data_IF_052007265083
#
_entry.id   IF_052007265083
#
_cell.length_a   1.000
_cell.length_b   1.000
_cell.length_c   1.000
_cell.angle_alpha   90.00
_cell.angle_beta   90.00
_cell.angle_gamma   90.00
#
_symmetry.space_group_name_H-M   'P 1'
#
loop_
_entity.id
_entity.type
_entity.pdbx_description
1 polymer ?
#
# COMPACT_ATOMS: atom_id res chain seq x y z
N UNK A 1 -8.42 -5.39 -0.72
CA UNK A 1 -9.37 -4.38 -0.88
C UNK A 1 -10.38 -4.56 -1.98
N UNK A 2 -10.05 -5.54 -2.95
CA UNK A 2 -11.06 -6.08 -3.81
C UNK A 2 -12.67 -6.26 -3.33
N UNK A 3 -12.86 -6.99 -3.00
CA UNK A 3 -13.99 -7.35 -2.47
C UNK A 3 -14.65 -6.15 -1.40
N UNK A 4 -13.98 -5.40 -0.72
CA UNK A 4 -14.23 -4.31 -0.05
C UNK A 4 -14.92 -3.58 -1.25
N UNK A 5 -14.17 -3.06 -2.13
CA UNK A 5 -14.35 -2.07 -3.15
C UNK A 5 -16.35 -2.82 -3.90
N UNK A 6 -16.31 -3.22 -4.09
CA UNK A 6 -17.53 -4.28 -4.61
C UNK A 6 -18.71 -4.43 -4.14
N UNK A 7 -18.26 -4.34 -2.75
CA UNK A 7 -19.49 -4.57 -2.15
C UNK A 7 -19.73 -3.23 -1.19
N UNK A 8 -18.75 -2.75 -0.80
CA UNK A 8 -18.91 -1.34 -0.30
C UNK A 8 -18.82 -0.13 -0.56
N UNK A 9 -17.92 0.13 -1.73
CA UNK A 9 -17.18 0.91 -2.39
C UNK A 9 -18.44 2.32 -2.49
N UNK A 10 -18.21 3.45 -2.57
CA UNK A 10 -19.13 4.89 -2.39
C UNK A 10 -18.54 5.03 -3.81
N UNK A 11 -18.86 6.27 -4.68
CA UNK A 11 -18.82 6.99 -5.84
C UNK A 11 -17.38 7.87 -5.67
N UNK A 12 -16.61 8.30 -4.40
CA UNK A 12 -15.87 9.01 -4.22
C UNK A 12 -14.22 7.77 -4.04
N UNK A 13 -15.06 6.89 -3.45
CA UNK A 13 -13.63 5.77 -3.28
C UNK A 13 -12.83 5.20 -4.71
N UNK A 14 -11.58 5.54 -5.03
CA UNK A 14 -10.66 5.41 -5.97
C UNK A 14 -9.72 4.07 -5.82
N UNK A 15 -9.38 2.93 -6.38
CA UNK A 15 -9.13 1.75 -6.66
C UNK A 15 -7.87 1.73 -7.80
N UNK A 16 -6.69 1.56 -7.18
CA UNK A 16 -5.62 1.38 -8.03
C UNK A 16 -4.70 -0.26 -7.90
N UNK A 17 -4.72 -0.13 -8.75
CA UNK A 17 -3.34 -1.68 -9.53
C UNK A 17 -2.33 -1.69 -9.53
N UNK A 18 -1.13 -2.34 -9.56
CA UNK A 18 0.55 -1.83 -10.35
C UNK A 18 0.41 -3.34 -10.33
N UNK A 19 1.58 -3.74 -11.66
CA UNK A 19 2.12 -4.50 -12.01
C UNK A 19 3.36 -4.54 -12.93
N UNK A 20 3.88 -5.59 -13.02
CA UNK A 20 5.41 -5.23 -13.81
C UNK A 20 4.77 -5.39 -15.36
N UNK A 21 4.01 -5.90 -15.87
CA UNK A 21 3.56 -5.57 -17.15
C UNK A 21 1.83 -6.04 -17.08
N UNK A 22 0.83 -6.50 -18.03
CA UNK A 22 -0.41 -6.55 -18.30
C UNK A 22 -0.33 -8.51 -17.81
N UNK A 23 0.50 -9.50 -18.41
CA UNK A 23 0.11 -10.40 -17.87
C UNK A 23 -0.07 -10.58 -16.07
N UNK A 24 0.00 -10.18 -15.44
CA UNK A 24 0.33 -10.61 -13.83
C UNK A 24 -0.75 -9.33 -13.82
N UNK A 25 -1.51 -8.77 -14.67
CA UNK A 25 -2.82 -7.72 -13.77
C UNK A 25 -4.39 -8.79 -14.12
N UNK A 26 -4.96 -9.29 -12.83
CA UNK A 26 -5.60 -10.26 -12.49
C UNK A 26 -7.37 -9.44 -13.27
N UNK A 27 -6.94 -9.08 -15.19
CA UNK A 27 -7.85 -8.70 -15.50
C UNK A 27 -9.40 -8.92 -15.31
N UNK A 28 -9.73 -10.18 -15.34
CA UNK A 28 -11.44 -11.11 -15.05
C UNK A 28 -11.84 -10.41 -14.21
N UNK A 29 -10.61 -9.90 -12.68
CA UNK A 29 -10.81 -9.89 -11.69
C UNK A 29 -11.47 -8.05 -11.03
N UNK A 30 -10.18 -7.50 -11.87
CA UNK A 30 -10.44 -5.84 -11.66
C UNK A 30 -11.26 -4.86 -12.94
N UNK A 31 -12.61 -5.20 -12.79
CA UNK A 31 -13.12 -4.31 -13.71
C UNK A 31 -12.63 -3.05 -13.78
N UNK A 32 -13.38 -2.17 -14.88
CA UNK A 32 -12.79 -0.62 -15.10
C UNK A 32 -13.13 0.44 -14.28
N UNK A 33 -13.55 -0.03 -12.90
CA UNK A 33 -13.61 0.57 -12.03
C UNK A 33 -12.20 1.34 -11.26
N UNK A 34 -11.07 0.38 -11.75
CA UNK A 34 -9.63 0.11 -11.12
C UNK A 34 -8.84 0.66 -11.85
N UNK A 35 -7.97 1.78 -11.38
CA UNK A 35 -6.93 2.61 -12.16
C UNK A 35 -5.82 1.50 -12.73
N UNK A 36 -5.08 0.95 -13.61
CA UNK A 36 -4.16 -0.05 -13.89
C UNK A 36 -2.59 0.71 -14.41
N UNK A 37 -1.57 0.08 -13.71
CA UNK A 37 -0.36 0.71 -13.92
C UNK A 37 0.53 -0.52 -14.21
N UNK A 38 1.37 -0.34 -14.79
CA UNK A 38 1.77 -1.65 -15.23
C UNK A 38 3.55 -0.65 -15.45
N UNK A 39 4.52 -0.80 -15.56
CA UNK A 39 6.04 -0.82 -15.97
C UNK A 39 5.79 -1.46 -17.41
N UNK A 40 5.30 -2.18 -18.27
CA UNK A 40 5.87 -2.74 -19.50
C UNK A 40 3.76 -2.77 -20.27
N UNK A 41 3.86 -2.05 -21.33
CA UNK A 41 2.46 -2.38 -21.50
C UNK A 41 1.94 -3.79 -22.19
N UNK A 42 2.94 -4.75 -22.21
CA UNK A 42 3.27 -5.91 -22.55
C UNK A 42 1.77 -6.84 -21.93
N UNK A 43 0.98 -7.43 -22.92
CA UNK A 43 -0.20 -8.46 -21.91
C UNK A 43 -0.93 -7.72 -21.57
N UNK A 44 -1.58 -5.86 -21.77
CA UNK A 44 -2.85 -5.53 -21.86
C UNK A 44 -3.73 -5.58 -23.10
N UNK A 45 -5.14 -6.61 -22.50
CA UNK A 45 -5.94 -7.10 -23.32
C UNK A 45 -6.47 -5.75 -24.41
N UNK A 46 -7.21 -6.17 -25.55
CA UNK A 46 -7.41 -5.09 -26.42
C UNK A 46 -9.00 -5.09 -25.68
N UNK A 47 -8.89 -2.95 -25.67
CA UNK A 47 -10.04 -2.66 -24.97
C UNK A 47 -9.77 -2.36 -23.18
N UNK A 48 -8.64 -2.91 -22.90
CA UNK A 48 -8.15 -2.14 -21.49
C UNK A 48 -7.05 -0.98 -21.96
N UNK A 49 -7.13 -0.22 -20.51
CA UNK A 49 -6.50 0.67 -20.85
C UNK A 49 -5.39 0.69 -19.62
N UNK A 50 -3.56 1.12 -19.65
CA UNK A 50 -2.72 0.72 -18.51
C UNK A 50 -2.11 2.03 -18.51
N UNK A 51 -1.82 2.97 -17.39
CA UNK A 51 -0.99 3.62 -17.54
C UNK A 51 0.15 3.31 -17.49
N UNK A 52 1.29 3.66 -18.26
CA UNK A 52 3.21 2.88 -17.83
C UNK A 52 3.59 3.60 -16.80
N UNK A 53 4.47 3.25 -15.40
CA UNK A 53 4.38 4.13 -14.80
C UNK A 53 4.42 3.16 -13.47
N UNK A 54 4.47 3.56 -12.43
CA UNK A 54 4.00 3.74 -10.86
C UNK A 54 2.95 4.39 -10.60
N UNK A 55 2.50 2.90 -9.97
CA UNK A 55 0.58 3.28 -9.52
C UNK A 55 0.28 4.18 -8.59
N UNK A 56 1.73 5.14 -7.95
CA UNK A 56 1.14 6.13 -7.39
C UNK A 56 1.26 7.54 -8.35
N UNK A 57 2.00 7.15 -9.22
CA UNK A 57 1.90 8.49 -9.64
C UNK A 57 0.47 8.73 -10.79
N UNK A 58 -0.03 7.64 -11.20
CA UNK A 58 -1.38 7.21 -11.56
C UNK A 58 -2.07 7.94 -10.91
N UNK A 59 -2.11 7.48 -9.06
CA UNK A 59 -3.09 7.87 -8.14
C UNK A 59 -3.43 9.17 -8.35
N UNK A 60 -1.87 10.23 -7.99
CA UNK A 60 -1.85 11.24 -7.99
C UNK A 60 -2.36 12.30 -8.86
N UNK A 61 -2.13 11.36 -10.58
CA UNK A 61 -2.67 12.25 -11.40
C UNK A 61 -4.37 12.41 -11.25
N UNK A 62 -4.70 11.72 -10.62
CA UNK A 62 -6.63 11.42 -10.65
C UNK A 62 -7.08 12.67 -9.76
N UNK A 63 -8.18 13.57 -10.96
CA UNK A 63 -8.61 14.88 -10.80
C UNK A 63 -9.17 14.94 -9.22
N UNK A 64 -9.52 13.64 -9.09
CA UNK A 64 -10.58 13.35 -8.09
C UNK A 64 -10.44 13.35 -7.05
N UNK A 65 -8.72 13.11 -6.55
CA UNK A 65 -8.39 12.96 -5.24
C UNK A 65 -7.92 14.10 -4.47
N UNK A 66 -7.65 15.52 -5.45
CA UNK A 66 -7.11 17.02 -5.00
C UNK A 66 -8.41 17.53 -4.00
N UNK A 67 -9.98 16.66 -4.33
CA UNK A 67 -10.99 17.60 -3.45
C UNK A 67 -11.17 17.12 -2.21
N UNK A 68 -10.68 16.17 -1.57
CA UNK A 68 -11.09 16.08 -0.59
C UNK A 68 -10.06 15.92 0.62
N UNK A 69 -10.50 16.74 1.29
CA UNK A 69 -9.68 17.64 3.01
C UNK A 69 -9.10 16.61 4.03
N UNK A 70 -9.96 15.03 3.60
CA UNK A 70 -10.31 14.42 4.78
C UNK A 70 -9.93 12.74 4.15
N UNK A 71 -9.17 12.54 3.31
CA UNK A 71 -8.52 11.33 2.54
C UNK A 71 -8.01 10.65 3.16
N UNK A 72 -8.30 9.04 3.02
CA UNK A 72 -7.67 8.13 3.90
C UNK A 72 -7.23 7.04 2.70
N UNK A 73 -5.87 6.97 2.65
CA UNK A 73 -5.24 5.79 1.78
C UNK A 73 -4.99 4.47 2.53
N UNK A 74 -5.66 3.72 1.66
CA UNK A 74 -5.39 1.98 1.95
C UNK A 74 -4.09 1.43 1.08
N UNK A 75 -3.08 0.89 1.46
CA UNK A 75 -1.99 0.57 0.25
C UNK A 75 -1.22 -0.88 1.27
N UNK A 76 -1.51 -1.88 0.24
CA UNK A 76 -0.70 -3.33 0.54
C UNK A 76 -0.01 -3.51 -0.76
N UNK A 77 1.31 -4.18 -0.36
CA UNK A 77 2.09 -3.97 -1.42
C UNK A 77 3.67 -4.38 -1.73
N UNK A 78 4.89 -4.51 -1.95
CA UNK A 78 5.98 -4.15 -1.48
C UNK A 78 6.73 -2.74 -0.94
N UNK A 79 7.26 -3.02 0.28
CA UNK A 79 7.92 -1.85 0.93
C UNK A 79 8.17 -0.70 0.23
N UNK A 80 8.67 -0.72 -0.97
CA UNK A 80 8.72 0.59 -1.64
C UNK A 80 7.10 1.12 -2.20
N UNK A 81 6.30 0.32 -2.51
CA UNK A 81 4.89 0.80 -2.84
C UNK A 81 4.03 1.52 -1.43
N UNK A 82 4.44 0.98 -0.44
CA UNK A 82 3.78 1.30 0.56
C UNK A 82 4.49 2.91 1.41
N UNK A 83 5.69 2.81 0.91
CA UNK A 83 6.60 4.27 1.37
C UNK A 83 5.79 5.03 0.10
N UNK A 84 5.72 4.96 -0.72
CA UNK A 84 5.61 6.01 -1.81
C UNK A 84 3.71 6.16 -1.57
N UNK A 85 2.93 5.17 -1.57
CA UNK A 85 1.95 5.57 -0.71
C UNK A 85 1.44 6.17 0.43
N UNK A 86 2.16 6.13 1.62
CA UNK A 86 2.82 7.26 2.47
C UNK A 86 2.83 8.34 2.50
N UNK A 87 3.93 8.25 1.35
CA UNK A 87 4.39 9.85 0.88
C UNK A 87 3.75 10.52 0.27
N UNK A 88 2.69 10.18 -0.47
CA UNK A 88 1.51 10.44 -1.36
C UNK A 88 0.34 11.08 -0.48
N UNK A 89 -0.19 10.13 0.35
CA UNK A 89 -1.07 10.58 1.33
C UNK A 89 -0.38 11.94 2.27
N UNK A 90 0.83 11.69 3.11
CA UNK A 90 0.93 12.92 3.67
C UNK A 90 1.41 13.69 2.88
N UNK A 91 2.02 14.45 1.34
CA UNK A 91 1.20 15.55 0.54
C UNK A 91 0.06 16.09 0.94
N UNK A 92 -1.08 15.05 0.59
CA UNK A 92 -2.14 15.06 0.69
C UNK A 92 -2.85 15.85 1.91
N UNK A 93 -1.85 15.60 2.83
CA UNK A 93 -2.69 15.61 4.37
C UNK A 93 -3.43 14.61 5.21
N UNK A 94 -3.42 13.41 4.20
CA UNK A 94 -4.49 12.15 4.68
C UNK A 94 -3.69 11.46 5.49
N UNK A 95 -4.60 10.56 6.10
CA UNK A 95 -4.45 9.14 7.10
C UNK A 95 -3.91 8.19 6.24
N UNK A 96 -2.77 7.67 5.98
CA UNK A 96 -2.66 6.32 5.11
C UNK A 96 -2.39 5.17 6.16
N UNK A 97 -3.16 3.69 5.80
CA UNK A 97 -2.95 2.41 6.43
C UNK A 97 -2.22 1.86 5.94
N UNK A 98 -0.89 0.95 6.29
CA UNK A 98 -0.24 0.22 5.28
C UNK A 98 -1.11 -1.67 6.01
N UNK A 99 -1.05 -2.27 4.96
CA UNK A 99 -0.61 -3.84 5.02
C UNK A 99 0.60 -3.95 4.82
N UNK A 100 1.21 -4.64 6.23
CA UNK A 100 2.57 -4.94 6.25
C UNK A 100 2.88 -6.43 5.77
N UNK A 101 3.87 -6.96 4.86
CA UNK A 101 4.18 -8.45 4.63
C UNK A 101 5.87 -8.57 5.22
N UNK A 102 5.32 -9.64 6.53
CA UNK A 102 6.78 -10.15 7.63
C UNK A 102 7.20 -11.16 7.66
N UNK A 103 8.01 -11.67 7.49
CA UNK A 103 8.39 -13.38 8.12
C UNK A 103 7.81 -13.44 8.82
N UNK A 104 7.07 -14.82 9.12
CA UNK A 104 6.46 -14.98 10.02
C UNK A 104 6.53 -17.03 10.09
N UNK A 105 6.65 -17.14 11.52
CA UNK A 105 6.67 -18.39 11.83
C UNK A 105 5.32 -19.06 12.42
N UNK A 106 5.15 -18.70 13.63
CA UNK A 106 4.17 -19.14 14.43
C UNK A 106 2.51 -18.74 13.75
N UNK A 107 2.23 -16.90 12.93
CA UNK A 107 1.26 -16.46 13.27
C UNK A 107 0.11 -16.36 14.11
N UNK A 108 0.80 -16.45 15.18
CA UNK A 108 -0.25 -16.37 16.14
C UNK A 108 0.39 -15.45 17.51
N UNK A 109 1.60 -14.81 16.87
CA UNK A 109 2.17 -13.90 18.09
C UNK A 109 2.69 -14.45 19.02
N UNK A 110 3.51 -15.86 19.04
CA UNK A 110 3.86 -16.36 20.23
C UNK A 110 5.66 -15.92 19.84
N UNK A 111 5.73 -16.91 18.68
CA UNK A 111 7.52 -17.07 18.22
C UNK A 111 8.01 -15.63 18.11
N UNK A 112 7.27 -14.20 17.89
CA UNK A 112 7.95 -12.93 18.07
C UNK A 112 9.09 -13.34 16.53
N UNK A 113 8.73 -14.08 15.48
CA UNK A 113 9.97 -13.93 14.33
C UNK A 113 8.70 -12.40 13.44
N UNK A 114 7.84 -12.12 13.52
CA UNK A 114 7.71 -11.29 12.97
C UNK A 114 7.66 -9.24 13.16
N UNK A 115 8.29 -9.27 14.17
CA UNK A 115 8.54 -7.80 14.96
C UNK A 115 8.67 -6.88 14.12
N UNK A 116 8.00 -5.97 13.87
CA UNK A 116 7.81 -4.16 13.31
C UNK A 116 8.21 -3.43 14.15
N UNK A 117 8.82 -2.86 13.93
CA UNK A 117 9.27 -1.29 14.76
C UNK A 117 7.72 -0.12 14.63
N UNK A 118 7.16 -0.04 15.59
CA UNK A 118 6.65 1.03 16.22
C UNK A 118 6.49 1.88 16.92
N UNK A 119 6.15 3.34 16.47
CA UNK A 119 6.44 4.53 17.26
C UNK A 119 5.52 4.58 18.51
N UNK A 120 5.70 4.82 19.97
CA UNK A 120 4.96 4.90 20.99
C UNK A 120 5.28 6.01 22.06
N UNK A 121 4.88 7.10 22.16
CA UNK A 121 4.96 7.94 23.06
C UNK A 121 6.48 8.96 22.16
N UNK A 122 7.14 8.51 23.39
CA UNK A 122 8.81 8.99 23.07
C UNK A 122 9.74 7.85 22.43
N UNK A 123 9.53 7.02 22.20
CA UNK A 123 9.95 6.28 21.78
C UNK A 123 9.68 5.13 20.69
N UNK A 124 10.64 4.01 20.66
CA UNK A 124 10.03 2.47 19.66
C UNK A 124 9.99 1.64 20.69
N UNK A 125 8.38 0.86 20.17
CA UNK A 125 8.42 -0.47 20.45
C UNK A 125 8.47 -1.91 19.89
N UNK A 126 8.50 -2.72 19.52
CA UNK A 126 8.28 -3.51 18.65
C UNK A 126 6.74 -4.25 19.10
N UNK A 127 6.16 -4.20 17.51
CA UNK A 127 4.60 -4.83 17.88
C UNK A 127 4.92 -6.22 16.96
N UNK A 128 3.94 -7.06 17.26
CA UNK A 128 4.24 -8.23 16.22
C UNK A 128 3.25 -8.56 14.99
N UNK A 129 3.34 -8.28 14.35
CA UNK A 129 2.66 -8.59 12.46
C UNK A 129 1.13 -9.09 12.56
N UNK A 130 1.54 -10.20 12.92
CA UNK A 130 0.67 -11.52 13.41
C UNK A 130 -0.10 -10.77 14.23
N UNK A 131 -0.19 -10.44 15.05
CA UNK A 131 -0.79 -10.73 16.26
C UNK A 131 -1.86 -9.19 16.87
N UNK A 132 -0.72 -7.88 16.73
CA UNK A 132 -1.06 -6.72 16.45
C UNK A 132 -1.12 -5.88 15.47
N UNK A 133 -0.61 -6.16 14.18
CA UNK A 133 -0.90 -6.01 12.63
C UNK A 133 -2.04 -6.76 12.02
N UNK A 134 -2.11 -7.04 10.32
CA UNK A 134 -0.54 -6.72 10.12
C UNK A 134 -0.99 -5.04 9.30
N UNK A 135 -2.42 -4.63 9.83
CA UNK A 135 -2.19 -3.54 8.93
C UNK A 135 -2.10 -2.05 10.34
N UNK A 136 -1.05 -1.38 9.65
CA UNK A 136 -0.40 -0.45 10.50
C UNK A 136 -1.10 1.12 10.09
N UNK A 137 -0.90 2.40 10.74
CA UNK A 137 -0.69 3.68 10.53
C UNK A 137 0.06 3.68 10.30
N UNK A 138 1.03 4.28 9.03
CA UNK A 138 2.19 4.91 8.24
C UNK A 138 2.81 5.73 9.70
N UNK A 139 1.76 6.58 9.75
CA UNK A 139 2.73 7.93 10.94
C UNK A 139 3.01 6.99 11.73
N UNK A 140 2.76 5.70 12.45
CA UNK A 140 3.50 4.83 13.33
C UNK A 140 4.66 4.34 13.17
N UNK A 141 5.05 4.31 11.69
CA UNK A 141 6.07 3.43 11.34
C UNK A 141 7.36 4.06 10.86
N UNK A 142 8.44 3.57 11.92
CA UNK A 142 9.67 4.59 11.59
C UNK A 142 10.09 4.43 10.18
N UNK A 143 10.29 4.10 9.35
CA UNK A 143 10.66 3.73 8.44
C UNK A 143 9.87 4.20 7.05
N UNK A 144 8.33 4.32 6.95
CA UNK A 144 7.68 5.01 6.04
C UNK A 144 7.31 6.21 6.26
N UNK A 145 7.35 6.31 7.87
CA UNK A 145 7.11 7.98 7.85
C UNK A 145 7.95 8.94 8.48
N UNK A 146 9.34 8.66 8.07
CA UNK A 146 10.32 9.08 7.97
C UNK A 146 10.95 9.01 6.26
N UNK A 147 10.77 10.70 5.91
CA UNK A 147 11.07 10.51 4.62
C UNK A 147 12.82 10.23 4.12
N UNK A 148 13.60 9.96 4.94
CA UNK A 148 14.98 9.91 5.20
C UNK A 148 16.00 8.55 5.50
N UNK A 149 14.49 7.60 6.19
CA UNK A 149 15.29 6.59 5.93
C UNK A 149 14.70 5.46 5.12
N UNK A 150 16.12 4.67 4.59
CA UNK A 150 16.26 3.98 3.69
C UNK A 150 15.24 2.81 3.77
N UNK A 151 14.51 2.02 2.85
CA UNK A 151 13.73 1.22 3.09
C UNK A 151 15.38 0.06 4.13
N UNK A 152 14.57 -0.73 5.08
CA UNK A 152 15.12 -1.79 5.30
C UNK A 152 14.80 -3.48 4.69
N UNK A 153 15.60 -3.35 3.31
CA UNK A 153 15.73 -4.08 2.56
C UNK A 153 16.20 -5.34 3.22
N UNK A 154 15.21 -6.10 3.58
CA UNK A 154 15.61 -7.53 4.84
C UNK A 154 17.12 -7.22 5.10
N UNK A 155 16.85 -6.82 6.56
CA UNK A 155 17.30 -6.99 7.69
C UNK A 155 17.41 -7.76 8.61
N UNK A 156 16.57 -9.21 8.86
CA UNK A 156 16.30 -9.73 9.54
C UNK A 156 17.90 -9.81 11.01
N UNK A 157 17.72 -9.36 12.06
CA UNK A 157 18.60 -9.29 13.21
C UNK A 157 18.70 -10.78 13.30
N UNK A 158 19.77 -11.20 13.03
CA UNK A 158 20.35 -12.64 13.78
C UNK A 158 21.35 -12.07 14.44
#
# INVERSE_FOLDING_TARGET
>A
MFAWRERWGGPRDRAFFGARDGGEVPWEMLGNSWGISVDRAEGVPPGRGAFTGVVTALAAAEAGLAQDDNGVVYACGPAPLLKAAALLARAQGWRCWVSLEEHMGCGYGVCKGCVVPVRDGNGTRNATCCFEGPVFDAANLPDLGDPSALPCIGGGAA
#
